data_IF_530412897760
#
_entry.id   IF_530412897760
#
_cell.length_a   1.000
_cell.length_b   1.000
_cell.length_c   1.000
_cell.angle_alpha   90.00
_cell.angle_beta   90.00
_cell.angle_gamma   90.00
#
_symmetry.space_group_name_H-M   'P 1'
#
loop_
_entity.id
_entity.type
_entity.pdbx_description
1 polymer ?
#
# COMPACT_ATOMS: atom_id res chain seq x y z
N UNK A 1 50.04 45.32 52.11
CA UNK A 1 49.58 46.81 52.59
C UNK A 1 48.07 47.12 51.82
N UNK A 2 46.88 46.90 52.21
CA UNK A 2 46.04 47.90 53.13
C UNK A 2 46.22 49.08 52.70
N UNK A 3 44.69 49.88 52.18
CA UNK A 3 43.38 49.71 52.25
C UNK A 3 42.69 50.37 51.33
N UNK A 4 41.35 50.20 50.89
CA UNK A 4 40.24 50.88 50.44
C UNK A 4 40.32 52.21 50.08
N UNK A 5 39.43 53.11 49.54
CA UNK A 5 38.24 53.78 49.25
C UNK A 5 37.25 53.69 48.77
N UNK A 6 35.97 53.78 48.68
CA UNK A 6 34.38 53.23 48.58
C UNK A 6 34.31 54.67 47.15
N UNK A 7 33.21 54.15 46.80
CA UNK A 7 32.20 54.75 46.51
C UNK A 7 30.99 54.45 45.34
N UNK A 8 29.76 55.07 45.72
CA UNK A 8 28.89 54.45 45.53
C UNK A 8 27.71 54.72 44.05
N UNK A 9 26.94 53.66 43.55
CA UNK A 9 25.61 53.83 42.69
C UNK A 9 26.12 54.75 41.30
N UNK A 10 25.52 53.73 39.95
CA UNK A 10 24.13 53.34 40.11
C UNK A 10 23.58 51.94 39.21
N UNK A 11 22.57 51.71 39.37
CA UNK A 11 21.84 50.55 38.77
C UNK A 11 21.37 51.15 37.32
N UNK A 12 21.86 49.62 36.56
CA UNK A 12 20.94 49.33 35.74
C UNK A 12 20.69 47.74 35.51
N UNK A 13 19.16 47.13 35.52
CA UNK A 13 19.54 45.81 35.92
C UNK A 13 19.01 45.51 34.39
N UNK A 14 19.13 44.80 33.78
CA UNK A 14 18.32 44.32 32.22
C UNK A 14 18.45 42.97 32.57
N UNK A 15 17.14 42.42 32.70
CA UNK A 15 16.76 40.87 32.79
C UNK A 15 16.18 40.24 30.93
N UNK A 16 17.57 39.37 31.04
CA UNK A 16 17.01 38.63 29.86
C UNK A 16 16.48 37.73 30.42
N UNK A 17 15.10 37.47 30.14
CA UNK A 17 14.11 36.64 30.43
C UNK A 17 14.02 35.67 29.18
N UNK A 18 14.66 34.30 29.63
CA UNK A 18 14.77 32.85 28.64
C UNK A 18 13.36 32.67 28.37
N UNK A 19 13.15 32.23 26.70
CA UNK A 19 12.00 32.05 26.22
C UNK A 19 12.30 30.68 25.83
N UNK A 20 12.64 28.98 26.41
CA UNK A 20 12.91 28.12 25.48
C UNK A 20 11.32 27.86 24.96
N UNK A 21 11.59 27.93 23.45
CA UNK A 21 10.02 27.70 22.56
C UNK A 21 10.23 26.06 23.03
N UNK A 22 8.74 25.48 23.28
CA UNK A 22 7.69 24.48 23.49
C UNK A 22 8.34 23.78 22.48
N UNK A 23 9.29 22.54 22.07
CA UNK A 23 9.53 21.85 20.92
C UNK A 23 7.78 21.17 20.93
N UNK A 24 7.21 21.36 19.85
CA UNK A 24 6.21 20.72 19.37
C UNK A 24 6.47 19.24 19.05
N UNK A 25 5.81 18.82 19.93
CA UNK A 25 6.01 16.64 20.16
C UNK A 25 4.89 16.55 19.21
N UNK A 26 5.79 16.44 17.85
CA UNK A 26 5.16 15.92 16.89
C UNK A 26 4.70 14.47 17.44
N UNK A 27 3.31 13.96 17.44
CA UNK A 27 2.40 13.17 17.62
C UNK A 27 3.23 11.33 16.86
N UNK A 28 4.48 11.12 16.79
CA UNK A 28 4.84 10.23 16.27
C UNK A 28 3.34 9.26 15.72
N UNK A 29 2.72 9.39 14.83
CA UNK A 29 1.54 8.03 14.64
C UNK A 29 2.67 6.73 14.42
N UNK A 30 2.04 6.08 15.79
CA UNK A 30 2.18 5.31 15.76
C UNK A 30 2.13 3.82 14.55
N UNK A 31 3.11 3.34 14.43
CA UNK A 31 2.81 2.47 13.27
C UNK A 31 1.67 1.67 13.57
N UNK A 32 0.68 1.04 12.20
CA UNK A 32 -0.14 0.15 13.34
C UNK A 32 0.27 -0.78 13.51
N UNK A 33 -0.36 -1.61 14.61
CA UNK A 33 0.33 -2.64 15.22
C UNK A 33 0.21 -3.80 14.31
N UNK A 34 0.68 -4.98 14.16
CA UNK A 34 1.10 -6.41 13.02
C UNK A 34 0.31 -6.02 11.67
N UNK A 35 1.56 -5.42 11.60
CA UNK A 35 1.46 -4.89 9.68
C UNK A 35 2.56 -6.23 8.44
N UNK A 36 2.91 -7.22 9.81
CA UNK A 36 4.07 -8.09 9.36
C UNK A 36 5.38 -8.13 9.55
N UNK A 37 6.20 -8.84 9.08
CA UNK A 37 7.73 -8.81 9.37
C UNK A 37 8.17 -7.80 8.64
N UNK A 38 9.43 -7.10 8.28
CA UNK A 38 10.15 -6.69 7.60
C UNK A 38 10.42 -7.29 6.18
N UNK A 39 10.95 -9.20 6.60
CA UNK A 39 11.12 -9.58 5.70
C UNK A 39 9.67 -9.71 4.52
N UNK A 40 8.52 -9.97 5.23
CA UNK A 40 7.35 -10.53 4.64
C UNK A 40 7.03 -9.00 3.42
N UNK A 41 7.32 -8.00 4.18
CA UNK A 41 6.84 -6.48 3.40
C UNK A 41 8.04 -6.44 2.01
N UNK A 42 8.92 -6.59 2.66
CA UNK A 42 10.04 -6.81 1.29
C UNK A 42 9.95 -7.71 0.10
N UNK A 43 9.20 -9.13 0.69
CA UNK A 43 8.91 -10.11 0.00
C UNK A 43 7.93 -9.67 -0.94
N UNK A 44 6.70 -8.70 -0.37
CA UNK A 44 5.36 -8.54 -1.32
C UNK A 44 5.64 -7.35 -1.84
N UNK A 45 6.93 -6.65 -1.48
CA UNK A 45 6.53 -5.29 -2.41
C UNK A 45 7.64 -5.50 -3.24
N UNK A 46 8.30 -6.67 -3.62
CA UNK A 46 9.11 -7.04 -4.37
C UNK A 46 8.19 -8.10 -5.77
N UNK A 47 6.71 -7.88 -5.27
CA UNK A 47 5.87 -8.84 -6.32
C UNK A 47 4.48 -7.37 -6.53
N UNK A 48 5.09 -6.26 -6.43
CA UNK A 48 3.93 -4.92 -6.70
C UNK A 48 3.77 -4.59 -8.25
N UNK A 49 3.20 -4.41 -9.07
CA UNK A 49 2.73 -3.91 -10.19
C UNK A 49 3.74 -2.91 -10.22
N UNK A 50 4.22 -2.68 -11.79
CA UNK A 50 5.23 -2.01 -11.78
C UNK A 50 4.64 -0.36 -11.91
N UNK A 51 5.51 0.18 -10.98
CA UNK A 51 5.01 1.81 -10.75
C UNK A 51 4.74 1.98 -9.32
N UNK A 52 4.47 0.88 -8.70
CA UNK A 52 4.24 0.66 -7.45
C UNK A 52 5.68 0.04 -6.75
N UNK A 53 5.33 0.71 -5.27
CA UNK A 53 6.68 0.49 -4.31
C UNK A 53 6.45 1.21 -2.98
N UNK A 54 7.51 0.91 -2.10
CA UNK A 54 7.32 1.60 -1.11
C UNK A 54 7.08 3.11 -0.53
N UNK A 55 7.40 3.33 -1.71
CA UNK A 55 7.31 4.88 -1.28
C UNK A 55 5.76 5.25 -2.17
N UNK A 56 4.93 5.05 -2.66
CA UNK A 56 3.95 4.78 -2.67
C UNK A 56 2.29 3.71 -2.46
N UNK A 57 3.03 2.81 -1.70
CA UNK A 57 2.19 2.21 -0.91
C UNK A 57 2.52 2.43 0.96
N UNK A 58 1.72 1.67 1.66
CA UNK A 58 1.68 1.49 3.26
C UNK A 58 1.21 0.28 4.01
N UNK A 59 2.12 0.32 4.82
CA UNK A 59 1.96 -1.58 5.48
C UNK A 59 0.79 -1.29 6.11
N UNK A 60 -0.43 -2.14 6.23
CA UNK A 60 -1.42 -2.37 6.62
C UNK A 60 -1.38 -3.50 7.33
N UNK A 61 -2.38 -3.44 8.90
CA UNK A 61 -2.79 -4.15 9.80
C UNK A 61 -3.06 -5.37 9.07
N UNK A 62 -2.52 -6.64 9.43
CA UNK A 62 -2.48 -8.03 9.04
C UNK A 62 -3.77 -8.86 9.36
N UNK A 63 -4.58 -9.51 9.30
CA UNK A 63 -5.44 -10.80 9.96
C UNK A 63 -4.77 -12.05 9.48
N UNK A 64 -5.62 -13.13 10.15
CA UNK A 64 -5.40 -14.51 10.43
C UNK A 64 -4.98 -14.88 8.92
N UNK A 65 -4.41 -15.74 8.44
CA UNK A 65 -3.55 -16.09 7.25
C UNK A 65 -2.74 -15.28 6.21
N UNK A 66 -2.90 -13.88 6.81
CA UNK A 66 -1.63 -12.92 6.19
C UNK A 66 -0.66 -12.55 6.63
N UNK A 67 0.78 -12.37 5.74
CA UNK A 67 1.77 -12.21 6.52
C UNK A 67 2.47 -10.59 5.94
N UNK A 68 2.02 -10.14 5.46
CA UNK A 68 1.83 -8.76 5.01
C UNK A 68 0.86 -7.83 3.63
N UNK A 69 0.46 -6.85 4.14
CA UNK A 69 -0.52 -6.43 3.29
C UNK A 69 -0.10 -4.65 3.35
N UNK A 70 0.25 -4.44 2.07
CA UNK A 70 0.34 -3.24 1.23
C UNK A 70 -1.08 -2.89 0.54
N UNK A 71 -0.98 -1.25 0.83
CA UNK A 71 -2.02 -0.67 0.09
C UNK A 71 -1.83 0.68 -0.42
N UNK A 72 -1.35 0.83 -1.66
CA UNK A 72 -0.96 2.08 -2.63
C UNK A 72 -1.93 2.99 -2.96
N UNK A 73 -1.79 4.09 -3.13
CA UNK A 73 -2.42 5.24 -3.92
C UNK A 73 -2.50 5.25 -5.65
N UNK A 74 -2.59 6.13 -5.63
CA UNK A 74 -2.64 6.57 -7.36
C UNK A 74 -1.10 6.10 -8.29
N UNK A 75 -1.62 5.28 -9.09
CA UNK A 75 -0.30 4.70 -10.33
C UNK A 75 0.49 6.32 -10.70
N UNK A 76 2.00 6.30 -10.39
CA UNK A 76 2.77 6.94 -11.08
C UNK A 76 2.21 7.23 -12.89
N UNK A 77 1.49 6.23 -13.25
CA UNK A 77 1.21 5.88 -14.72
C UNK A 77 -0.12 7.00 -14.61
N UNK A 78 0.02 7.89 -15.62
CA UNK A 78 -1.63 8.89 -15.61
C UNK A 78 -2.76 8.21 -16.39
N UNK A 79 -2.48 7.08 -16.78
CA UNK A 79 -3.78 6.06 -17.12
C UNK A 79 -3.94 4.62 -16.44
N UNK A 80 -3.44 4.89 -14.89
CA UNK A 80 -2.55 3.72 -14.29
C UNK A 80 -4.49 4.12 -13.33
N UNK A 81 -4.72 2.73 -12.49
CA UNK A 81 -5.38 2.93 -11.47
C UNK A 81 -5.06 3.95 -10.32
N UNK A 82 -6.19 4.29 -9.67
CA UNK A 82 -6.31 4.76 -8.44
C UNK A 82 -5.89 4.47 -7.29
N UNK A 83 -5.43 3.07 -7.05
CA UNK A 83 -5.75 2.36 -5.69
C UNK A 83 -4.94 1.02 -6.20
N UNK A 84 -4.04 0.67 -5.66
CA UNK A 84 -4.41 -1.39 -5.14
C UNK A 84 -3.90 -1.56 -3.54
N UNK A 85 -4.16 -2.79 -3.90
CA UNK A 85 -3.82 -3.70 -2.60
C UNK A 85 -3.06 -4.57 -2.88
N UNK A 86 -2.06 -5.73 -2.25
CA UNK A 86 -1.32 -6.39 -2.30
C UNK A 86 -1.14 -7.26 -0.58
N UNK A 87 -1.57 -8.40 -0.74
CA UNK A 87 -1.29 -8.91 0.15
C UNK A 87 -1.01 -10.61 0.43
N UNK A 88 0.17 -10.54 0.96
CA UNK A 88 0.66 -12.30 1.15
C UNK A 88 0.22 -12.77 2.17
N UNK A 89 0.15 -14.28 1.62
CA UNK A 89 -0.79 -14.99 2.56
C UNK A 89 0.67 -16.67 2.94
N UNK A 90 0.11 -17.14 4.28
CA UNK A 90 0.77 -18.53 4.62
C UNK A 90 0.82 -19.38 3.73
N UNK A 91 -0.36 -19.36 3.25
CA UNK A 91 -0.04 -20.81 2.30
C UNK A 91 -1.75 -20.57 1.08
N UNK A 92 -1.49 -21.57 0.05
CA UNK A 92 -2.20 -21.33 -0.86
C UNK A 92 -3.73 -21.02 -0.31
N UNK A 93 -4.22 -22.09 0.32
CA UNK A 93 -5.86 -22.23 0.92
C UNK A 93 -6.32 -20.51 1.48
N UNK A 94 -5.57 -20.11 1.74
CA UNK A 94 -5.70 -18.70 2.87
C UNK A 94 -5.91 -17.78 1.50
N UNK A 95 -4.93 -17.94 0.55
CA UNK A 95 -5.06 -16.78 -1.36
C UNK A 95 -6.59 -17.02 -1.20
N UNK A 96 -6.80 -18.47 -1.84
CA UNK A 96 -7.88 -18.95 -2.81
C UNK A 96 -9.73 -19.01 -1.81
N UNK A 97 -9.00 -18.73 -0.70
CA UNK A 97 -10.17 -18.42 0.20
C UNK A 97 -10.41 -16.46 0.23
N UNK A 98 -9.45 -15.94 0.55
CA UNK A 98 -9.41 -14.30 0.05
C UNK A 98 -9.79 -14.12 -1.11
N UNK A 99 -9.76 -14.70 -2.14
CA UNK A 99 -9.62 -14.40 -3.52
C UNK A 99 -11.41 -14.72 -3.54
N UNK A 100 -12.04 -15.99 -3.56
CA UNK A 100 -13.34 -16.25 -3.55
C UNK A 100 -13.97 -15.11 -2.80
N UNK A 101 -13.35 -14.69 -1.90
CA UNK A 101 -14.16 -13.38 -0.72
C UNK A 101 -14.28 -12.52 -1.34
N UNK A 102 -13.13 -12.09 -1.73
CA UNK A 102 -13.06 -10.37 -2.62
C UNK A 102 -13.64 -10.25 -3.81
N UNK A 103 -14.19 -11.09 -4.50
CA UNK A 103 -14.72 -11.47 -5.84
C UNK A 103 -15.99 -11.44 -5.95
N UNK A 104 -16.90 -11.30 -4.53
CA UNK A 104 -18.17 -11.69 -4.34
C UNK A 104 -19.39 -10.31 -4.04
N UNK A 105 -18.18 -9.31 -3.79
CA UNK A 105 -18.57 -8.24 -4.09
C UNK A 105 -18.79 -7.13 -5.31
N UNK A 106 -18.31 -7.73 -5.93
CA UNK A 106 -18.04 -7.57 -7.46
C UNK A 106 -19.35 -8.02 -8.29
N UNK A 107 -19.55 -6.94 -9.37
CA UNK A 107 -20.08 -7.42 -10.49
C UNK A 107 -19.25 -7.82 -11.26
N UNK A 108 -19.36 -9.06 -11.68
CA UNK A 108 -18.00 -9.59 -12.53
C UNK A 108 -18.63 -9.45 -13.96
N UNK A 109 -17.49 -9.53 -14.95
CA UNK A 109 -17.56 -9.26 -16.26
C UNK A 109 -16.84 -10.07 -16.90
N UNK A 110 -16.42 -9.72 -18.24
CA UNK A 110 -15.07 -10.61 -19.20
C UNK A 110 -14.16 -9.87 -18.48
N UNK A 111 -12.81 -10.74 -18.54
CA UNK A 111 -11.74 -10.15 -18.36
C UNK A 111 -10.66 -10.30 -19.77
N UNK A 112 -11.40 -8.87 -20.71
CA UNK A 112 -10.84 -8.68 -21.80
C UNK A 112 -10.94 -9.82 -22.98
N UNK A 113 -9.71 -10.03 -23.42
CA UNK A 113 -9.69 -11.38 -24.15
C UNK A 113 -9.41 -12.67 -23.49
N UNK A 114 -9.68 -12.97 -22.27
CA UNK A 114 -9.53 -14.30 -21.34
C UNK A 114 -10.55 -14.66 -20.82
N UNK A 115 -11.79 -13.99 -21.59
CA UNK A 115 -13.21 -14.74 -21.53
C UNK A 115 -13.81 -14.14 -19.89
N UNK A 116 -14.71 -15.06 -19.51
CA UNK A 116 -15.52 -14.73 -18.14
C UNK A 116 -14.98 -14.61 -17.01
N UNK A 117 -14.88 -13.90 -16.42
CA UNK A 117 -14.54 -13.80 -14.72
C UNK A 117 -14.83 -15.05 -13.53
N UNK A 118 -14.67 -15.61 -13.17
CA UNK A 118 -12.69 -15.74 -12.92
C UNK A 118 -12.07 -16.94 -13.58
N UNK A 119 -11.61 -16.33 -14.19
CA UNK A 119 -10.43 -17.01 -15.58
C UNK A 119 -8.96 -17.35 -14.89
N UNK A 120 -8.20 -18.56 -15.75
CA UNK A 120 -6.71 -18.70 -15.25
C UNK A 120 -6.02 -17.13 -16.04
N UNK A 121 -5.17 -16.98 -15.50
CA UNK A 121 -3.70 -16.14 -16.01
C UNK A 121 -2.43 -16.34 -16.51
N UNK A 122 -1.59 -15.92 -17.50
CA UNK A 122 -0.42 -16.53 -17.63
C UNK A 122 0.97 -15.35 -17.38
N UNK A 123 1.93 -15.27 -17.04
CA UNK A 123 2.63 -14.26 -16.89
C UNK A 123 3.57 -14.50 -17.78
N UNK A 124 3.37 -13.06 -18.79
CA UNK A 124 4.15 -12.72 -19.88
C UNK A 124 3.15 -13.92 -21.08
N UNK A 125 4.73 -14.32 -22.00
CA UNK A 125 4.30 -15.34 -22.73
C UNK A 125 4.36 -16.66 -22.42
N UNK A 126 4.81 -16.81 -21.12
CA UNK A 126 4.50 -18.49 -20.80
C UNK A 126 2.94 -18.63 -20.98
N UNK A 127 2.95 -20.26 -21.09
CA UNK A 127 1.66 -21.30 -21.21
C UNK A 127 1.35 -21.32 -19.88
N UNK A 128 2.02 -21.44 -18.66
CA UNK A 128 1.94 -21.69 -17.44
C UNK A 128 1.49 -21.54 -16.92
N UNK A 129 0.06 -21.76 -16.06
CA UNK A 129 -0.85 -20.89 -15.27
C UNK A 129 -0.17 -20.17 -14.02
N UNK A 130 -0.38 -18.91 -14.05
CA UNK A 130 0.05 -18.01 -13.03
C UNK A 130 -0.91 -17.81 -11.69
N UNK A 131 -2.37 -18.20 -11.97
CA UNK A 131 -3.54 -18.14 -10.88
C UNK A 131 -4.66 -17.53 -11.76
N UNK A 132 -5.14 -17.01 -10.80
CA UNK A 132 -6.82 -16.42 -11.24
C UNK A 132 -6.84 -15.07 -11.06
N UNK A 133 -7.89 -14.68 -12.58
CA UNK A 133 -8.24 -13.46 -12.67
C UNK A 133 -9.09 -13.42 -12.21
N UNK A 134 -10.08 -12.39 -11.83
CA UNK A 134 -11.17 -11.89 -11.73
C UNK A 134 -11.30 -10.01 -12.23
N UNK A 135 -12.14 -9.77 -12.97
CA UNK A 135 -12.82 -8.23 -13.90
C UNK A 135 -14.20 -8.04 -13.88
N UNK A 136 -14.35 -7.07 -13.30
CA UNK A 136 -15.02 -6.50 -12.90
C UNK A 136 -15.72 -5.02 -12.51
N UNK A 137 -16.87 -4.77 -11.52
CA UNK A 137 -16.59 -3.27 -11.51
C UNK A 137 -16.80 -3.33 -9.36
N UNK A 138 -16.34 -2.63 -8.75
CA UNK A 138 -16.89 -2.58 -7.37
C UNK A 138 -17.08 -1.19 -7.00
N UNK A 139 -18.25 -0.71 -6.43
CA UNK A 139 -18.46 0.81 -5.86
C UNK A 139 -18.22 1.95 -7.16
N UNK A 140 -18.90 1.42 -8.22
CA UNK A 140 -18.65 2.68 -9.60
C UNK A 140 -17.48 2.20 -10.03
N UNK A 141 -16.37 1.89 -9.42
CA UNK A 141 -15.37 1.80 -10.27
C UNK A 141 -15.08 0.24 -10.93
N UNK A 142 -14.06 0.74 -12.23
CA UNK A 142 -13.56 -1.09 -12.10
C UNK A 142 -12.29 -1.50 -11.53
N UNK A 143 -12.70 -2.84 -11.41
CA UNK A 143 -11.53 -3.67 -10.44
C UNK A 143 -11.42 -4.85 -11.26
N UNK A 144 -9.70 -5.17 -11.10
CA UNK A 144 -9.35 -6.31 -11.60
C UNK A 144 -8.71 -6.80 -9.72
N UNK A 145 -8.98 -8.21 -10.06
CA UNK A 145 -8.47 -8.82 -8.68
C UNK A 145 -7.80 -10.31 -9.28
N UNK A 146 -6.49 -9.89 -8.92
CA UNK A 146 -5.54 -11.88 -9.40
C UNK A 146 -4.93 -12.46 -8.21
N UNK A 147 -4.50 -13.42 -8.38
CA UNK A 147 -3.75 -14.41 -7.36
C UNK A 147 -2.39 -14.85 -8.34
N UNK A 148 -1.49 -14.50 -7.76
CA UNK A 148 -0.06 -15.49 -7.87
C UNK A 148 0.69 -16.10 -7.29
N UNK A 149 -0.08 -17.37 -7.55
CA UNK A 149 -0.08 -18.60 -6.70
C UNK A 149 1.46 -18.83 -6.23
N UNK A 150 2.23 -18.97 -7.48
CA UNK A 150 3.57 -19.72 -6.64
C UNK A 150 4.24 -18.74 -5.25
N UNK A 151 3.56 -17.50 -5.19
CA UNK A 151 4.29 -16.50 -4.03
C UNK A 151 3.21 -16.30 -3.22
N UNK A 152 1.84 -17.17 -3.06
CA UNK A 152 0.68 -16.75 -2.40
C UNK A 152 0.08 -15.56 -2.24
N UNK A 153 0.17 -14.44 -3.42
CA UNK A 153 -0.46 -13.44 -2.89
C UNK A 153 -1.55 -12.89 -3.90
N UNK A 154 -2.49 -12.63 -3.30
CA UNK A 154 -3.56 -11.39 -3.73
C UNK A 154 -3.38 -10.12 -4.32
N UNK A 155 -3.66 -9.84 -5.12
CA UNK A 155 -3.20 -8.63 -5.80
C UNK A 155 -4.69 -8.09 -6.37
N UNK A 156 -5.03 -6.79 -6.05
CA UNK A 156 -6.34 -6.16 -7.02
C UNK A 156 -5.60 -4.28 -7.15
N UNK A 157 -6.70 -3.91 -8.16
CA UNK A 157 -6.08 -2.41 -8.46
C UNK A 157 -7.84 -1.67 -8.72
N UNK A 158 -7.75 -0.62 -8.45
CA UNK A 158 -9.43 0.18 -8.57
C UNK A 158 -8.77 0.95 -9.58
N UNK A 159 -9.96 1.23 -10.90
CA UNK A 159 -9.51 2.23 -11.68
C UNK A 159 -10.20 3.61 -11.53
N UNK A 160 -10.14 4.78 -12.16
CA UNK A 160 -11.05 6.08 -11.84
C UNK A 160 -12.24 6.16 -12.54
N UNK A 161 -13.03 5.21 -13.19
CA UNK A 161 -13.81 5.01 -13.54
C UNK A 161 -14.76 3.30 -13.74
N UNK A 162 -15.62 3.32 -14.63
CA UNK A 162 -16.06 1.31 -14.65
C UNK A 162 -15.58 0.94 -15.88
N UNK A 163 -14.49 1.49 -16.38
CA UNK A 163 -13.61 0.81 -17.52
C UNK A 163 -12.94 -0.47 -17.41
N UNK A 164 -13.75 -1.60 -16.81
CA UNK A 164 -13.01 -2.92 -16.54
C UNK A 164 -11.86 -3.21 -17.72
N UNK A 165 -12.41 -3.09 -19.05
CA UNK A 165 -11.94 -3.47 -20.44
C UNK A 165 -10.17 -2.86 -20.33
N UNK A 166 -10.11 -1.52 -20.32
CA UNK A 166 -9.42 -0.32 -19.98
C UNK A 166 -8.35 -1.12 -18.67
N UNK A 167 -8.68 -1.56 -17.82
CA UNK A 167 -8.13 -1.51 -16.64
C UNK A 167 -7.16 -2.67 -16.68
N UNK A 168 -7.99 -3.62 -17.59
CA UNK A 168 -6.96 -4.93 -17.52
C UNK A 168 -6.42 -4.87 -18.52
N UNK A 169 -6.22 -3.93 -19.56
CA UNK A 169 -4.89 -4.11 -20.19
C UNK A 169 -4.03 -3.33 -19.94
N UNK A 170 -4.20 -2.37 -18.96
CA UNK A 170 -3.28 -1.75 -18.41
C UNK A 170 -2.67 -3.09 -17.31
N UNK A 171 -3.27 -3.66 -16.68
CA UNK A 171 -2.61 -4.49 -15.81
C UNK A 171 -2.10 -5.49 -16.68
N UNK A 172 -2.48 -5.83 -17.69
CA UNK A 172 -1.55 -6.90 -18.65
C UNK A 172 -0.22 -6.35 -19.14
N UNK A 173 -0.15 -5.18 -18.84
CA UNK A 173 1.34 -4.31 -19.15
C UNK A 173 2.31 -3.99 -18.45
N UNK A 174 1.69 -4.19 -16.74
CA UNK A 174 2.14 -3.62 -15.58
C UNK A 174 2.00 -4.48 -13.96
N UNK A 175 1.03 -5.71 -14.86
CA UNK A 175 0.88 -6.34 -13.48
C UNK A 175 1.89 -7.68 -12.95
#
# INVERSE_FOLDING_TARGET
MSHLSNALRSATAAALVGVSGLAGSATATADPANTGSSSDINTLAASLSKGYGLNNCTAQSITTGELASLTCGQSPDPSGPVQAKYILFNNGENLVGSFKASIKDDVLGTCGDSGQSPTSWHQGSNSGNAGQVACGTYQNAAEIIWTTDSKNILSYIRGPNTDAAALYQWWRANG
#
